data_IF_867794675653
#
_entry.id   IF_867794675653
#
_cell.length_a   1.000
_cell.length_b   1.000
_cell.length_c   1.000
_cell.angle_alpha   90.00
_cell.angle_beta   90.00
_cell.angle_gamma   90.00
#
_symmetry.space_group_name_H-M   'P 1'
#
loop_
_entity.id
_entity.type
_entity.pdbx_description
1 polymer ?
#
# COMPACT_ATOMS: atom_id res chain seq x y z
N UNK A 1 -1.43 19.90 -13.54
CA UNK A 1 -1.30 18.87 -12.07
C UNK A 1 -1.86 18.82 -10.95
N UNK A 2 -1.62 20.04 -9.75
CA UNK A 2 -1.72 20.17 -8.57
C UNK A 2 -3.14 20.06 -8.82
N UNK A 3 -4.39 20.27 -9.08
CA UNK A 3 -5.92 19.92 -9.06
C UNK A 3 -5.96 18.32 -8.82
N UNK A 4 -5.59 17.32 -9.56
CA UNK A 4 -5.31 16.32 -9.65
C UNK A 4 -4.64 15.64 -8.73
N UNK A 5 -3.51 15.93 -8.09
CA UNK A 5 -2.82 15.44 -6.83
C UNK A 5 -3.12 15.40 -5.63
N UNK A 6 -4.32 17.10 -5.66
CA UNK A 6 -5.06 17.29 -4.74
C UNK A 6 -6.16 15.98 -4.31
N UNK A 7 -6.99 16.06 -5.43
CA UNK A 7 -7.76 15.60 -5.32
C UNK A 7 -7.91 14.11 -4.94
N UNK A 8 -6.53 13.15 -5.05
CA UNK A 8 -5.98 11.67 -5.18
C UNK A 8 -6.07 12.18 -3.99
N UNK A 9 -5.30 13.29 -3.02
CA UNK A 9 -4.88 12.80 -1.90
C UNK A 9 -5.91 13.37 -0.82
N UNK A 10 -6.96 13.76 -1.34
CA UNK A 10 -8.12 14.08 -0.50
C UNK A 10 -8.89 12.60 -0.32
N UNK A 11 -9.55 12.03 -1.42
CA UNK A 11 -9.84 10.96 -1.42
C UNK A 11 -9.44 9.90 -0.76
N UNK A 12 -7.88 9.56 -1.12
CA UNK A 12 -7.32 8.69 -0.05
C UNK A 12 -7.30 8.77 1.55
N UNK A 13 -7.31 10.00 1.73
CA UNK A 13 -7.64 10.34 3.25
C UNK A 13 -9.36 10.26 3.46
N UNK A 14 -9.96 10.55 2.79
CA UNK A 14 -11.22 10.30 3.17
C UNK A 14 -11.13 8.63 3.33
N UNK A 15 -10.93 8.07 2.55
CA UNK A 15 -10.96 6.60 2.55
C UNK A 15 -10.23 5.55 4.18
N UNK A 16 -9.06 6.71 4.15
CA UNK A 16 -8.59 6.28 5.35
C UNK A 16 -8.91 6.74 6.23
N UNK A 17 -9.63 8.05 6.48
CA UNK A 17 -10.31 8.41 7.65
C UNK A 17 -11.66 6.83 7.80
N UNK A 18 -12.39 7.25 7.04
CA UNK A 18 -13.22 6.08 6.77
C UNK A 18 -12.74 4.66 7.45
N UNK A 19 -12.02 3.89 6.89
CA UNK A 19 -11.27 2.99 7.71
C UNK A 19 -11.05 2.88 8.90
N UNK A 20 -10.39 4.24 9.49
CA UNK A 20 -9.78 4.18 10.88
C UNK A 20 -11.24 3.96 11.66
N UNK A 21 -12.40 5.29 11.08
CA UNK A 21 -13.80 5.49 12.26
C UNK A 21 -14.57 3.66 12.34
N UNK A 22 -14.19 3.31 11.10
CA UNK A 22 -14.85 1.59 11.17
C UNK A 22 -14.08 0.93 11.82
N UNK A 23 -12.87 0.79 11.54
CA UNK A 23 -12.02 0.02 12.92
C UNK A 23 -11.68 0.21 14.48
N UNK A 24 -12.23 1.74 14.26
CA UNK A 24 -12.46 2.10 16.20
C UNK A 24 -13.90 1.58 16.49
N UNK A 25 -15.17 1.45 15.84
CA UNK A 25 -16.93 1.46 15.60
C UNK A 25 -16.50 -0.45 15.79
N UNK A 26 -15.30 -1.20 15.19
CA UNK A 26 -15.70 -2.65 15.00
C UNK A 26 -14.49 -2.88 16.69
N UNK A 27 -14.06 -2.39 16.77
CA UNK A 27 -13.22 -2.36 18.10
C UNK A 27 -14.91 -2.34 19.32
N UNK A 28 -15.55 -1.31 19.41
CA UNK A 28 -16.82 -1.06 19.52
C UNK A 28 -17.60 -2.13 20.33
N UNK A 29 -18.19 -2.65 19.08
CA UNK A 29 -18.50 -3.53 18.20
C UNK A 29 -18.43 -4.92 19.05
N UNK A 30 -17.41 -5.40 19.40
CA UNK A 30 -16.46 -6.98 19.44
C UNK A 30 -17.17 -7.41 20.67
N UNK A 31 -17.23 -6.62 21.95
CA UNK A 31 -17.14 -7.42 23.20
C UNK A 31 -19.02 -7.78 23.56
N UNK A 32 -20.28 -8.05 22.62
CA UNK A 32 -21.11 -8.67 22.39
C UNK A 32 -20.68 -9.77 21.55
N UNK A 33 -19.34 -10.63 21.38
CA UNK A 33 -19.46 -11.66 20.48
C UNK A 33 -19.83 -12.96 21.63
N UNK A 34 -19.50 -12.87 22.71
CA UNK A 34 -19.85 -13.84 23.91
C UNK A 34 -20.81 -14.22 24.26
N UNK A 35 -21.70 -15.30 24.04
CA UNK A 35 -23.29 -15.10 24.30
C UNK A 35 -23.10 -15.89 25.60
N UNK A 36 -22.52 -17.31 25.80
CA UNK A 36 -22.95 -17.74 26.75
C UNK A 36 -21.70 -19.08 26.54
N UNK A 37 -21.64 -20.41 27.09
CA UNK A 37 -20.74 -21.65 27.38
C UNK A 37 -22.00 -22.67 27.53
N UNK A 38 -22.19 -23.43 26.66
CA UNK A 38 -22.91 -24.42 25.84
C UNK A 38 -22.43 -26.11 26.68
N UNK A 39 -22.42 -26.21 27.62
CA UNK A 39 -21.48 -27.30 28.36
C UNK A 39 -20.60 -27.00 28.60
N UNK A 40 -19.47 -28.41 29.06
CA UNK A 40 -18.34 -28.15 29.56
C UNK A 40 -17.13 -27.91 28.90
N UNK A 41 -17.68 -27.86 27.37
CA UNK A 41 -16.36 -27.73 25.70
C UNK A 41 -16.58 -26.73 25.12
N UNK A 42 -17.79 -26.58 25.28
CA UNK A 42 -18.64 -25.24 23.74
C UNK A 42 -18.47 -24.13 24.03
N UNK A 43 -18.03 -23.11 23.34
CA UNK A 43 -18.35 -21.52 23.39
C UNK A 43 -19.20 -21.74 22.18
N UNK A 44 -20.08 -20.98 22.65
CA UNK A 44 -21.10 -19.94 21.24
C UNK A 44 -20.97 -18.66 21.23
N UNK A 45 -19.91 -18.10 20.33
CA UNK A 45 -20.19 -16.59 19.36
C UNK A 45 -21.18 -16.21 18.80
N UNK A 46 -21.92 -15.24 18.90
CA UNK A 46 -22.80 -14.56 18.01
C UNK A 46 -22.26 -13.34 16.87
N UNK A 47 -22.61 -13.52 16.04
CA UNK A 47 -22.12 -12.67 15.12
C UNK A 47 -22.25 -11.38 15.55
N UNK A 48 -21.16 -10.21 15.49
CA UNK A 48 -20.98 -8.79 15.72
C UNK A 48 -21.16 -8.12 14.35
N UNK A 49 -21.55 -6.88 14.94
CA UNK A 49 -21.68 -5.55 13.42
C UNK A 49 -19.81 -5.33 12.91
N UNK A 50 -18.95 -5.62 14.03
CA UNK A 50 -17.51 -5.83 13.68
C UNK A 50 -16.73 -6.64 12.55
N UNK A 51 -18.14 -8.18 12.71
CA UNK A 51 -17.51 -7.95 11.44
C UNK A 51 -17.48 -7.51 9.76
N UNK A 52 -18.85 -7.02 9.71
CA UNK A 52 -18.86 -6.18 8.53
C UNK A 52 -17.85 -4.54 8.62
N UNK A 53 -17.92 -3.94 9.93
CA UNK A 53 -16.98 -2.66 10.03
C UNK A 53 -15.49 -3.25 9.55
N UNK A 54 -14.80 -4.60 10.41
CA UNK A 54 -13.67 -4.81 10.09
C UNK A 54 -13.58 -5.27 8.29
N UNK A 55 -14.56 -6.12 7.86
CA UNK A 55 -14.20 -6.32 6.46
C UNK A 55 -13.81 -4.85 5.53
N UNK A 56 -15.12 -3.81 5.79
CA UNK A 56 -15.16 -2.69 4.88
C UNK A 56 -14.16 -1.67 5.72
N UNK A 57 -13.33 -1.91 6.64
CA UNK A 57 -12.16 -1.09 7.36
C UNK A 57 -11.21 -1.47 5.87
N UNK A 58 -10.86 -3.20 5.90
CA UNK A 58 -10.04 -3.52 5.14
C UNK A 58 -9.90 -3.03 3.68
N UNK A 59 -11.19 -3.29 3.34
CA UNK A 59 -10.93 -2.91 1.34
C UNK A 59 -11.14 -1.06 1.67
N UNK A 60 -11.34 -0.37 1.97
CA UNK A 60 -11.19 1.38 2.32
C UNK A 60 -9.53 0.93 2.36
N UNK A 61 -9.07 0.53 3.23
CA UNK A 61 -7.52 1.01 3.57
C UNK A 61 -6.88 0.53 2.26
N UNK A 62 -6.91 -0.84 1.63
CA UNK A 62 -6.73 -0.99 0.44
C UNK A 62 -6.93 -0.53 -0.58
N UNK A 63 -8.16 0.38 -0.65
CA UNK A 63 -8.71 0.83 -1.92
C UNK A 63 -7.55 2.69 -1.99
N UNK A 64 -7.55 3.00 -0.69
CA UNK A 64 -6.74 4.21 -0.66
C UNK A 64 -4.83 3.99 -0.85
N UNK A 65 -4.68 2.98 -0.55
CA UNK A 65 -3.16 2.63 -0.97
C UNK A 65 -3.14 1.94 -2.23
N UNK A 66 -4.11 1.26 -3.14
CA UNK A 66 -4.03 1.38 -4.57
C UNK A 66 -4.54 2.57 -5.09
N UNK A 67 -5.31 3.44 -4.77
CA UNK A 67 -5.55 4.80 -5.46
C UNK A 67 -4.61 5.55 -5.94
N UNK A 68 -3.52 5.44 -4.67
CA UNK A 68 -2.32 6.54 -4.51
C UNK A 68 -1.51 5.97 -5.56
N UNK A 69 -1.26 4.57 -5.08
CA UNK A 69 -0.04 3.72 -5.95
C UNK A 69 -0.50 3.66 -7.48
N UNK A 70 -1.65 3.69 -7.73
CA UNK A 70 -2.11 3.97 -9.24
C UNK A 70 -1.96 4.92 -9.54
N UNK A 71 -2.36 6.33 -8.92
CA UNK A 71 -2.21 7.56 -9.60
C UNK A 71 -0.56 7.97 -9.65
N UNK A 72 0.60 7.62 -8.69
CA UNK A 72 1.86 8.08 -8.81
C UNK A 72 2.43 7.09 -9.93
N UNK A 73 1.81 6.20 -10.53
CA UNK A 73 2.39 6.09 -11.78
C UNK A 73 3.20 4.50 -11.72
N UNK A 74 3.60 4.20 -10.72
CA UNK A 74 4.73 2.87 -10.11
C UNK A 74 4.50 1.55 -11.16
N UNK A 75 2.94 1.56 -11.33
CA UNK A 75 2.49 0.24 -11.91
C UNK A 75 2.99 0.23 -13.69
N UNK A 76 3.08 1.33 -14.41
CA UNK A 76 3.82 1.48 -15.41
C UNK A 76 4.91 2.17 -16.41
N UNK A 77 5.99 2.02 -15.02
CA UNK A 77 7.81 2.21 -15.32
C UNK A 77 8.84 2.18 -14.59
N UNK A 78 8.45 0.59 -13.77
CA UNK A 78 9.54 0.03 -13.02
C UNK A 78 10.31 0.00 -13.74
N UNK A 79 10.89 0.46 -14.58
CA UNK A 79 12.21 0.00 -15.63
C UNK A 79 12.74 0.92 -16.45
N UNK A 80 12.64 2.31 -16.83
CA UNK A 80 12.88 2.97 -17.80
C UNK A 80 13.06 4.52 -17.83
N UNK A 81 13.06 5.59 -16.28
CA UNK A 81 12.72 6.99 -15.78
C UNK A 81 13.70 7.45 -14.74
N UNK A 82 14.84 6.36 -14.76
CA UNK A 82 15.81 6.63 -13.09
C UNK A 82 17.08 7.75 -13.44
N UNK A 83 17.16 8.50 -14.77
CA UNK A 83 17.88 9.29 -14.70
C UNK A 83 17.62 10.25 -14.54
N UNK A 84 18.38 11.09 -13.90
CA UNK A 84 18.96 11.87 -13.38
C UNK A 84 18.17 12.95 -12.11
N UNK A 85 18.04 12.02 -10.85
CA UNK A 85 17.66 12.54 -9.58
C UNK A 85 18.16 12.13 -8.22
N UNK A 86 19.11 12.72 -7.63
CA UNK A 86 19.70 12.19 -6.21
C UNK A 86 19.12 10.82 -6.03
N UNK A 87 20.25 9.60 -5.73
CA UNK A 87 20.00 8.67 -5.68
C UNK A 87 19.20 8.37 -4.39
N UNK A 88 19.88 8.82 -3.26
CA UNK A 88 20.22 9.39 -1.69
C UNK A 88 17.93 9.04 -1.42
N UNK A 89 17.16 10.35 -2.90
CA UNK A 89 15.91 11.00 -2.20
C UNK A 89 15.09 9.78 -3.08
N UNK A 90 15.18 9.48 -3.83
CA UNK A 90 14.81 7.84 -5.00
C UNK A 90 14.90 6.83 -3.49
N UNK A 91 16.03 6.75 -2.72
CA UNK A 91 15.78 5.24 -1.89
C UNK A 91 14.93 5.57 -1.21
N UNK A 92 14.98 6.90 -0.36
CA UNK A 92 14.06 7.32 0.60
C UNK A 92 12.62 7.54 0.52
N UNK A 93 12.25 7.84 -0.93
CA UNK A 93 11.02 7.42 -1.83
C UNK A 93 10.52 5.67 -1.28
N UNK A 94 11.32 4.77 -2.09
CA UNK A 94 10.81 4.19 -2.25
C UNK A 94 10.63 2.79 -0.92
N UNK A 95 11.70 3.19 0.11
CA UNK A 95 11.42 2.85 1.67
C UNK A 95 10.14 3.06 2.04
N UNK A 96 10.07 4.71 1.53
CA UNK A 96 8.37 5.28 2.33
C UNK A 96 7.38 4.24 1.49
N UNK A 97 7.30 4.14 0.56
CA UNK A 97 6.43 3.81 -0.67
C UNK A 97 6.30 1.82 0.57
N UNK A 98 7.19 1.37 0.63
CA UNK A 98 7.51 0.08 1.18
C UNK A 98 6.82 -0.20 2.87
N UNK A 99 7.16 0.78 2.88
CA UNK A 99 6.48 0.72 4.81
C UNK A 99 4.95 1.26 4.96
N UNK A 100 4.73 2.10 3.76
CA UNK A 100 3.50 2.15 3.41
C UNK A 100 2.43 0.83 3.35
N UNK A 101 2.84 0.19 2.24
CA UNK A 101 2.31 -0.87 2.20
C UNK A 101 2.56 -1.99 2.99
N UNK A 102 3.69 -1.85 3.69
CA UNK A 102 3.62 -3.17 5.07
C UNK A 102 2.80 -3.16 6.12
N UNK A 103 2.67 -1.88 6.28
CA UNK A 103 1.33 -0.94 6.80
C UNK A 103 0.38 -1.59 6.53
N UNK A 104 -0.36 -1.01 5.57
CA UNK A 104 -1.60 -1.26 5.15
C UNK A 104 -2.38 -3.00 4.79
N UNK A 105 -0.94 -3.87 4.38
CA UNK A 105 -1.02 -5.37 4.32
C UNK A 105 -0.93 -5.73 5.82
N UNK A 106 -0.25 -4.92 6.75
CA UNK A 106 -0.79 -5.91 8.08
C UNK A 106 -1.67 -5.36 8.91
N UNK A 107 -2.10 -3.97 8.42
CA UNK A 107 -3.55 -3.85 9.01
C UNK A 107 -5.02 -4.41 8.50
N UNK A 108 -4.46 -4.69 6.75
CA UNK A 108 -5.60 -5.18 6.24
C UNK A 108 -5.68 -6.50 6.93
N UNK A 109 -4.90 -7.09 6.86
CA UNK A 109 -4.44 -8.69 7.97
C UNK A 109 -5.27 -8.82 8.70
N UNK A 110 -4.89 -7.66 10.16
CA UNK A 110 -5.60 -7.54 11.01
C UNK A 110 -6.92 -7.30 11.38
N UNK A 111 -7.21 -6.23 10.32
CA UNK A 111 -9.02 -6.03 9.94
C UNK A 111 -9.75 -7.48 9.98
N UNK A 112 -9.28 -8.26 9.15
CA UNK A 112 -9.59 -9.23 8.42
C UNK A 112 -9.64 -10.61 9.55
N UNK A 113 -8.01 -10.57 10.53
CA UNK A 113 -8.36 -11.58 11.44
C UNK A 113 -9.41 -11.47 12.83
N UNK A 114 -9.64 -10.01 12.72
CA UNK A 114 -10.32 -9.58 13.44
C UNK A 114 -11.92 -9.43 13.28
N UNK A 115 -12.04 -9.64 12.46
CA UNK A 115 -13.40 -9.79 11.65
C UNK A 115 -13.96 -11.36 11.68
N UNK A 116 -12.93 -12.14 11.06
CA UNK A 116 -12.61 -13.48 11.39
C UNK A 116 -13.44 -13.78 12.51
N UNK A 117 -13.04 -13.46 13.45
CA UNK A 117 -13.16 -13.76 15.16
C UNK A 117 -14.59 -13.41 15.49
N UNK A 118 -15.40 -12.86 14.65
CA UNK A 118 -16.52 -12.14 15.10
C UNK A 118 -17.49 -12.58 14.22
N UNK A 119 -17.08 -13.74 13.69
CA UNK A 119 -18.22 -14.32 12.09
C UNK A 119 -19.65 -14.81 12.58
N UNK A 120 -19.07 -15.16 14.26
CA UNK A 120 -20.24 -16.33 15.37
C UNK A 120 -20.49 -17.57 14.68
N UNK A 121 -20.86 -18.32 15.61
CA UNK A 121 -20.49 -19.83 15.56
C UNK A 121 -20.42 -20.60 16.60
N UNK A 122 -20.39 -21.87 16.99
CA UNK A 122 -20.02 -22.93 18.01
C UNK A 122 -18.47 -23.34 17.74
N UNK A 123 -17.64 -22.46 18.19
CA UNK A 123 -16.04 -22.43 18.45
C UNK A 123 -15.70 -23.69 19.37
N UNK A 124 -15.08 -24.60 18.87
CA UNK A 124 -14.29 -25.76 19.65
C UNK A 124 -12.74 -24.97 20.14
N UNK A 125 -12.43 -23.20 19.71
CA UNK A 125 -11.44 -22.81 20.65
C UNK A 125 -11.37 -22.36 21.58
N UNK A 126 -11.44 -22.88 22.65
CA UNK A 126 -10.73 -23.25 23.73
C UNK A 126 -9.57 -22.46 24.45
N UNK A 127 -8.82 -22.41 25.43
CA UNK A 127 -7.75 -22.42 26.35
C UNK A 127 -8.24 -23.28 27.81
N UNK A 128 -7.67 -24.22 27.42
CA UNK A 128 -7.75 -24.61 29.40
C UNK A 128 -6.50 -23.76 29.89
N UNK A 129 -7.25 -23.40 31.29
CA UNK A 129 -6.46 -22.31 32.58
C UNK A 129 -6.48 -23.28 33.14
N UNK A 130 -5.22 -23.93 33.64
CA UNK A 130 -5.23 -24.52 35.25
C UNK A 130 -5.07 -23.21 36.27
N UNK A 131 -6.59 -23.50 36.98
CA UNK A 131 -6.28 -22.86 38.20
C UNK A 131 -5.80 -23.40 39.44
N UNK A 132 -4.96 -23.35 40.10
CA UNK A 132 -4.24 -24.00 41.78
C UNK A 132 -5.45 -23.18 42.53
N UNK A 133 -6.07 -24.15 43.36
CA UNK A 133 -6.92 -24.13 44.53
C UNK A 133 -6.41 -23.23 45.75
N UNK A 134 -6.36 -22.69 46.84
CA UNK A 134 -5.68 -22.32 47.71
C UNK A 134 -6.42 -23.75 48.91
N UNK A 135 -5.30 -24.57 48.75
CA UNK A 135 -5.35 -25.79 49.34
C UNK A 135 -5.64 -27.08 48.39
N UNK A 136 -4.44 -26.78 47.83
CA UNK A 136 -3.63 -28.21 46.65
C UNK A 136 -4.09 -29.13 45.56
N UNK A 137 -5.47 -28.68 45.15
CA UNK A 137 -6.20 -29.43 44.02
C UNK A 137 -5.96 -28.24 43.00
N UNK A 138 -5.81 -28.84 41.65
CA UNK A 138 -5.89 -28.46 40.80
C UNK A 138 -6.86 -28.36 39.46
N UNK A 139 -8.12 -27.46 39.11
CA UNK A 139 -9.01 -27.56 38.87
C UNK A 139 -8.61 -26.94 36.58
N UNK A 140 -8.76 -27.64 35.87
CA UNK A 140 -8.88 -27.09 34.73
C UNK A 140 -9.79 -26.50 34.57
N UNK A 141 -10.06 -25.18 34.06
CA UNK A 141 -11.09 -24.12 33.75
C UNK A 141 -10.86 -23.85 32.57
N UNK A 142 -12.30 -24.07 31.56
CA UNK A 142 -12.31 -23.75 30.30
C UNK A 142 -12.48 -22.19 30.42
N UNK A 143 -11.53 -21.54 29.27
CA UNK A 143 -11.64 -20.12 29.03
C UNK A 143 -11.91 -19.69 27.67
N UNK A 144 -13.09 -19.34 27.17
CA UNK A 144 -13.21 -19.04 25.80
C UNK A 144 -12.02 -17.83 25.70
N UNK A 145 -11.75 -17.97 24.48
CA UNK A 145 -11.15 -16.93 23.57
C UNK A 145 -11.38 -16.15 22.76
N UNK A 146 -11.79 -14.77 23.48
CA UNK A 146 -11.99 -13.73 23.52
C UNK A 146 -11.02 -12.86 22.76
N UNK A 147 -11.27 -11.92 21.38
CA UNK A 147 -10.68 -11.12 20.70
C UNK A 147 -9.75 -10.27 21.65
N UNK A 148 -8.81 -10.24 21.72
CA UNK A 148 -7.86 -9.39 22.13
C UNK A 148 -8.06 -7.87 22.47
N UNK A 149 -8.15 -7.13 23.30
CA UNK A 149 -8.47 -5.82 23.09
C UNK A 149 -7.32 -4.92 22.83
N UNK A 150 -7.95 -4.15 21.26
CA UNK A 150 -7.18 -3.24 20.34
C UNK A 150 -6.58 -4.16 19.09
N UNK A 151 -7.08 -4.83 18.45
CA UNK A 151 -6.69 -5.64 17.41
C UNK A 151 -7.30 -4.47 16.50
N UNK A 152 -8.56 -4.05 16.54
CA UNK A 152 -9.26 -2.90 15.61
C UNK A 152 -8.54 -1.74 15.77
N UNK A 153 -7.78 -1.59 16.88
CA UNK A 153 -7.21 0.18 17.26
C UNK A 153 -6.13 0.16 16.60
N UNK A 154 -5.17 -1.06 16.75
CA UNK A 154 -3.62 -1.29 16.08
C UNK A 154 -3.78 -1.37 14.77
N UNK A 155 -4.78 -1.87 14.00
CA UNK A 155 -5.62 -2.03 12.34
C UNK A 155 -5.15 -0.48 12.00
N UNK A 156 -6.54 -0.07 12.73
CA UNK A 156 -6.47 1.69 12.12
C UNK A 156 -5.28 2.65 12.21
N UNK A 157 -4.83 2.44 13.47
CA UNK A 157 -3.56 3.15 13.40
C UNK A 157 -2.14 2.90 12.30
N UNK A 158 -2.01 1.78 12.15
CA UNK A 158 -1.08 1.04 10.93
C UNK A 158 -1.80 1.47 9.72
N UNK A 159 -2.84 1.64 9.53
CA UNK A 159 -4.06 2.33 8.52
C UNK A 159 -3.59 3.73 7.82
N UNK A 160 -3.55 4.36 9.41
CA UNK A 160 -3.99 5.73 9.18
C UNK A 160 -2.47 6.47 8.83
N UNK A 161 -1.47 5.40 9.62
CA UNK A 161 0.36 6.06 8.94
C UNK A 161 0.82 5.37 7.54
N UNK A 162 0.06 4.22 7.14
CA UNK A 162 0.05 3.61 6.33
C UNK A 162 -0.46 4.80 5.04
N UNK A 163 -1.01 4.86 5.01
CA UNK A 163 -1.95 5.77 4.42
C UNK A 163 -1.36 7.32 4.23
N UNK A 164 -0.68 7.67 5.45
CA UNK A 164 -0.38 9.24 5.62
C UNK A 164 1.15 9.47 4.67
N UNK A 165 1.82 7.72 4.89
CA UNK A 165 2.96 7.57 3.95
C UNK A 165 2.81 7.42 3.00
N UNK A 166 1.77 6.98 2.24
CA UNK A 166 1.99 6.96 1.12
C UNK A 166 1.47 7.80 0.34
N UNK A 167 0.66 8.95 0.90
CA UNK A 167 0.05 10.09 0.38
C UNK A 167 0.87 11.13 0.45
N UNK A 168 1.82 11.31 2.15
CA UNK A 168 3.18 11.97 1.59
C UNK A 168 4.02 11.22 0.39
N UNK A 169 4.50 10.36 0.36
CA UNK A 169 5.15 9.97 -0.86
C UNK A 169 4.46 10.10 -2.16
N UNK A 170 3.24 10.46 -2.49
CA UNK A 170 2.73 10.34 -3.93
C UNK A 170 2.48 12.11 -4.35
N UNK A 171 2.93 12.95 -2.98
CA UNK A 171 3.15 14.24 -3.13
C UNK A 171 4.19 14.72 -3.58
N UNK A 172 5.49 14.19 -2.89
CA UNK A 172 6.84 13.94 -3.33
C UNK A 172 6.93 13.95 -4.64
N UNK A 173 6.53 12.71 -5.48
CA UNK A 173 6.43 12.45 -6.34
C UNK A 173 5.85 13.40 -7.77
N UNK A 174 4.58 14.07 -7.67
CA UNK A 174 3.82 15.23 -7.99
C UNK A 174 4.90 16.77 -8.04
N UNK A 175 5.05 17.25 -6.82
CA UNK A 175 6.21 18.05 -6.48
C UNK A 175 7.29 18.09 -7.42
N UNK A 176 8.19 16.66 -7.87
CA UNK A 176 9.25 16.08 -8.61
C UNK A 176 8.89 16.11 -9.99
N UNK A 177 7.86 15.60 -10.11
CA UNK A 177 7.21 15.69 -12.01
C UNK A 177 7.33 17.47 -12.23
N UNK A 178 6.42 18.57 -11.36
CA UNK A 178 6.27 19.28 -11.64
C UNK A 178 7.63 20.62 -11.75
N UNK A 179 8.26 20.60 -10.88
CA UNK A 179 10.11 21.15 -10.84
C UNK A 179 10.82 20.49 -12.06
N UNK A 180 10.25 18.82 -12.46
CA UNK A 180 11.36 18.89 -13.80
C UNK A 180 10.13 19.13 -15.44
N UNK A 181 8.92 19.65 -15.10
CA UNK A 181 8.63 20.24 -15.91
C UNK A 181 8.87 21.77 -16.13
N UNK A 182 9.03 22.27 -14.97
CA UNK A 182 9.46 23.65 -15.09
C UNK A 182 11.01 24.16 -15.36
N UNK A 183 12.32 23.08 -14.90
CA UNK A 183 14.03 22.75 -15.98
C UNK A 183 13.72 22.16 -16.91
N UNK A 184 12.79 21.78 -17.62
CA UNK A 184 12.78 21.09 -18.81
C UNK A 184 12.33 22.45 -20.11
N UNK A 185 11.68 23.18 -19.38
CA UNK A 185 11.13 24.20 -20.66
C UNK A 185 11.60 25.13 -20.51
N UNK A 186 13.17 25.59 -19.49
CA UNK A 186 13.87 26.66 -19.51
C UNK A 186 15.19 25.81 -20.78
N UNK A 187 14.87 26.18 -21.50
CA UNK A 187 16.41 25.82 -22.65
C UNK A 187 17.59 26.52 -21.63
N UNK A 188 18.10 25.53 -21.32
CA UNK A 188 19.74 25.59 -20.84
C UNK A 188 20.20 25.01 -22.59
N UNK A 189 20.72 25.81 -22.92
CA UNK A 189 21.54 25.82 -24.86
C UNK A 189 22.30 24.18 -24.49
N UNK A 190 21.85 23.55 -25.42
CA UNK A 190 22.63 22.64 -25.62
C UNK A 190 23.79 23.14 -27.22
N UNK A 191 24.66 22.83 -27.09
CA UNK A 191 25.90 23.32 -27.64
C UNK A 191 25.31 22.41 -29.29
N UNK A 192 24.66 23.32 -29.89
CA UNK A 192 24.12 22.75 -31.31
C UNK A 192 25.68 21.92 -31.86
N UNK A 193 25.78 20.77 -32.27
CA UNK A 193 26.76 20.45 -32.51
C UNK A 193 26.79 20.51 -34.15
N UNK A 194 27.64 20.86 -34.83
CA UNK A 194 27.55 21.43 -36.46
C UNK A 194 27.02 19.48 -37.31
N UNK A 195 26.08 20.03 -37.97
CA UNK A 195 25.95 18.54 -38.68
C UNK A 195 27.46 17.73 -39.51
N UNK A 196 27.00 16.87 -39.83
CA UNK A 196 28.85 16.40 -41.01
C UNK A 196 28.16 16.68 -42.03
N UNK A 197 28.84 17.63 -42.61
CA UNK A 197 28.91 18.14 -43.93
C UNK A 197 29.18 16.84 -44.92
N UNK A 198 27.95 16.58 -45.67
CA UNK A 198 27.61 15.60 -46.94
C UNK A 198 29.03 15.98 -48.05
N UNK A 199 29.87 15.35 -48.11
CA UNK A 199 31.04 15.66 -49.68
C UNK A 199 30.35 14.93 -50.49
N UNK A 200 30.95 15.80 -51.47
CA UNK A 200 30.13 15.77 -52.69
C UNK A 200 30.87 14.49 -53.16
N UNK A 201 29.96 13.09 -54.02
CA UNK A 201 29.85 12.46 -54.48
C UNK A 201 31.79 12.54 -55.62
N UNK A 202 32.34 11.64 -55.80
CA UNK A 202 33.49 11.88 -56.41
C UNK A 202 32.82 11.00 -58.36
N UNK A 203 33.05 11.37 -59.58
CA UNK A 203 32.87 10.89 -60.37
C UNK A 203 33.30 9.63 -60.74
N UNK A 204 32.82 8.95 -61.42
CA UNK A 204 33.46 7.51 -62.35
C UNK A 204 34.67 7.21 -62.81
N UNK A 205 35.43 6.63 -62.71
CA UNK A 205 36.90 6.79 -63.31
C UNK A 205 36.35 6.02 -64.85
N UNK A 206 36.85 7.01 -65.65
CA UNK A 206 36.80 6.25 -67.04
C UNK A 206 36.75 4.71 -67.56
N UNK A 207 35.78 4.98 -69.19
CA UNK A 207 35.48 3.54 -69.74
C UNK A 207 37.03 3.65 -70.66
N UNK A 208 37.05 2.28 -71.37
CA UNK A 208 37.81 2.01 -72.39
C UNK A 208 37.24 2.47 -73.52
N UNK A 209 38.44 2.42 -74.38
CA UNK A 209 38.26 2.97 -75.79
C UNK A 209 39.44 2.45 -76.55
N UNK A 210 39.40 2.10 -77.78
CA UNK A 210 39.99 1.03 -78.36
C UNK A 210 41.65 1.10 -78.77
N UNK A 211 41.98 0.17 -79.77
CA UNK A 211 43.51 0.05 -80.06
C UNK A 211 43.71 0.97 -81.41
N UNK A 212 45.38 1.38 -81.75
CA UNK A 212 45.49 1.84 -82.89
C UNK A 212 46.91 0.59 -83.20
N UNK A 213 47.34 -0.08 -84.37
CA UNK A 213 48.53 -0.22 -84.61
C UNK A 213 49.21 0.97 -85.14
N UNK A 214 50.64 0.72 -84.83
CA UNK A 214 51.91 0.80 -86.27
C UNK A 214 52.85 0.26 -85.47
#
# INVERSE_FOLDING_TARGET
>A
MQKRALAVSVAAALLGLAAAALGFAAEHFKHKALVGRSGALRCEYRRTPALGCGILAAALSLSAAVLVTAASGCFSRCGAAAAESGRRRATGRNVLATLAWLLVLASTAMFLYGASRNTGGTGNTFTTVRRRRPGGGSDIDIVCSELRDGVFVSAAIDAAIGIACAIAAYVDIVRHRDRRVTLGGVAMGQPAYPAPVAYPAQPPYGGKQPGGTA
#
